data_IF_675799355955
#
_entry.id   IF_675799355955
#
_cell.length_a   1.000
_cell.length_b   1.000
_cell.length_c   1.000
_cell.angle_alpha   90.00
_cell.angle_beta   90.00
_cell.angle_gamma   90.00
#
_symmetry.space_group_name_H-M   'P 1'
#
loop_
_entity.id
_entity.type
_entity.pdbx_description
1 polymer ?
#
# COMPACT_ATOMS: atom_id res chain seq x y z
N UNK A 1 2.02 -3.00 -7.08
CA UNK A 1 1.36 -3.42 -5.79
C UNK A 1 -0.36 -3.74 -6.21
N UNK A 2 -1.18 -4.65 -5.84
CA UNK A 2 -2.25 -4.94 -5.83
C UNK A 2 -2.90 -4.71 -4.54
N UNK A 3 -4.57 -4.78 -4.37
CA UNK A 3 -5.20 -4.84 -3.15
C UNK A 3 -4.92 -5.99 -1.97
N UNK A 4 -4.92 -7.23 -2.79
CA UNK A 4 -4.88 -8.34 -2.19
C UNK A 4 -3.08 -8.40 -1.63
N UNK A 5 -2.34 -7.65 -2.21
CA UNK A 5 -1.13 -7.90 -1.79
C UNK A 5 -0.57 -7.07 -0.51
N UNK A 6 -1.54 -6.11 -0.38
CA UNK A 6 -1.72 -4.71 0.72
C UNK A 6 -2.21 -5.74 1.79
N UNK A 7 -3.15 -6.37 1.61
CA UNK A 7 -4.29 -7.53 2.43
C UNK A 7 -3.32 -8.47 3.08
N UNK A 8 -2.29 -9.11 1.94
CA UNK A 8 -1.08 -10.13 2.68
C UNK A 8 -0.04 -9.27 3.38
N UNK A 9 -0.11 -8.01 3.70
CA UNK A 9 1.05 -7.24 4.16
C UNK A 9 0.25 -6.90 5.54
N UNK A 10 -0.80 -6.66 5.62
CA UNK A 10 -1.50 -6.40 7.17
C UNK A 10 -1.54 -7.65 7.91
N UNK A 11 -1.60 -8.89 6.95
CA UNK A 11 -1.92 -10.32 8.23
C UNK A 11 -0.81 -10.19 8.56
N UNK A 12 0.61 -9.87 7.98
CA UNK A 12 1.95 -10.39 7.92
C UNK A 12 2.37 -9.28 9.57
N UNK A 13 1.94 -8.43 9.34
CA UNK A 13 1.89 -7.16 10.13
C UNK A 13 1.42 -7.76 11.57
N UNK A 14 -0.18 -8.11 11.36
CA UNK A 14 -0.79 -8.63 12.34
C UNK A 14 -0.24 -9.76 13.11
N UNK A 15 0.06 -10.56 12.67
CA UNK A 15 0.64 -12.12 12.73
C UNK A 15 -0.78 -13.08 12.74
N UNK A 16 -1.66 -12.33 11.42
CA UNK A 16 -3.07 -13.18 11.62
C UNK A 16 -3.19 -12.90 10.35
N UNK A 17 -3.99 -13.94 9.89
CA UNK A 17 -4.52 -13.72 8.72
C UNK A 17 -5.98 -12.82 8.88
N UNK A 18 -6.32 -11.71 7.69
CA UNK A 18 -7.60 -10.63 7.60
C UNK A 18 -8.44 -11.71 7.22
N UNK A 19 -9.98 -11.70 7.76
CA UNK A 19 -11.93 -12.41 7.26
C UNK A 19 -11.41 -11.21 6.19
N UNK A 20 -11.47 -12.02 5.30
CA UNK A 20 -11.74 -10.82 3.83
C UNK A 20 -13.07 -11.40 3.16
N UNK A 21 -13.94 -9.98 3.07
CA UNK A 21 -15.39 -10.17 2.39
C UNK A 21 -15.53 -9.56 1.04
N UNK A 22 -15.67 -10.37 -0.06
CA UNK A 22 -15.54 -9.78 -1.01
C UNK A 22 -16.82 -8.99 -1.72
N UNK A 23 -16.94 -8.27 -2.36
CA UNK A 23 -18.36 -6.77 -2.69
C UNK A 23 -18.17 -6.39 -4.17
N UNK A 24 -19.05 -6.34 -4.54
CA UNK A 24 -19.46 -6.04 -6.12
C UNK A 24 -18.22 -4.53 -6.21
N UNK A 25 -18.02 -4.70 -7.84
CA UNK A 25 -16.71 -3.71 -7.65
C UNK A 25 -17.48 -2.17 -7.78
N UNK A 26 -16.84 -0.79 -7.35
CA UNK A 26 -17.85 0.18 -6.83
C UNK A 26 -17.58 0.89 -8.43
N UNK A 27 -18.50 1.06 -9.31
CA UNK A 27 -18.69 2.54 -10.29
C UNK A 27 -17.55 3.37 -10.13
N UNK A 28 -16.82 3.35 -11.30
CA UNK A 28 -16.04 4.68 -11.19
C UNK A 28 -14.20 4.79 -10.85
N UNK A 29 -14.18 3.36 -9.89
CA UNK A 29 -13.22 2.49 -9.41
C UNK A 29 -12.10 2.74 -10.36
N UNK A 30 -10.87 3.54 -9.89
CA UNK A 30 -10.01 3.09 -10.70
C UNK A 30 -8.94 2.18 -10.63
N UNK A 31 -8.93 0.96 -11.97
CA UNK A 31 -8.34 -0.65 -11.62
C UNK A 31 -6.90 -0.27 -11.14
N UNK A 32 -6.05 0.84 -12.22
CA UNK A 32 -4.46 0.43 -11.88
C UNK A 32 -4.38 2.30 -12.05
N UNK A 33 -3.36 2.30 -10.79
CA UNK A 33 -3.04 3.81 -11.10
C UNK A 33 -1.45 3.72 -10.31
N UNK A 34 -0.76 4.41 -10.91
CA UNK A 34 0.72 4.44 -10.62
C UNK A 34 1.54 6.09 -10.54
N UNK A 35 2.25 6.07 -10.25
CA UNK A 35 3.46 7.39 -10.40
C UNK A 35 5.06 7.12 -10.35
N UNK A 36 5.22 8.13 -11.59
CA UNK A 36 6.68 8.28 -11.84
C UNK A 36 7.11 9.30 -11.11
N UNK A 37 8.12 8.62 -9.84
CA UNK A 37 8.50 9.91 -8.95
C UNK A 37 9.75 10.59 -9.33
N UNK A 38 10.19 10.38 -10.63
CA UNK A 38 11.30 11.09 -11.13
C UNK A 38 11.31 12.59 -10.82
N UNK A 39 10.64 13.02 -11.40
CA UNK A 39 10.47 14.76 -11.32
C UNK A 39 10.55 15.23 -9.54
N UNK A 40 10.14 14.51 -8.92
CA UNK A 40 10.40 14.49 -7.29
C UNK A 40 11.30 14.45 -6.50
N UNK A 41 12.04 13.30 -7.59
CA UNK A 41 13.27 13.12 -7.11
C UNK A 41 14.88 14.16 -7.27
N UNK A 42 14.51 14.08 -8.85
CA UNK A 42 15.20 15.24 -9.83
C UNK A 42 15.33 17.06 -9.23
N UNK A 43 13.83 17.25 -9.15
CA UNK A 43 14.07 18.67 -8.73
C UNK A 43 13.93 18.56 -7.26
N UNK A 44 13.28 18.22 -6.59
CA UNK A 44 13.20 18.11 -4.94
C UNK A 44 13.77 17.41 -4.06
N UNK A 45 14.71 16.44 -4.94
CA UNK A 45 15.54 15.20 -3.67
C UNK A 45 14.85 14.37 -3.33
N UNK A 46 13.59 14.10 -3.31
CA UNK A 46 12.58 13.22 -3.11
C UNK A 46 13.09 11.88 -3.36
N UNK A 47 13.55 11.26 -2.16
CA UNK A 47 13.33 9.98 -2.57
C UNK A 47 12.28 8.99 -1.36
N UNK A 48 11.95 8.11 -1.67
CA UNK A 48 10.94 6.65 -0.79
C UNK A 48 11.56 6.69 0.45
N UNK A 49 11.63 7.27 1.24
CA UNK A 49 12.34 7.08 2.55
C UNK A 49 12.02 5.58 3.60
N UNK A 50 10.51 5.08 3.43
CA UNK A 50 10.08 3.95 3.88
C UNK A 50 9.30 3.06 2.69
N UNK A 51 9.88 1.57 3.14
CA UNK A 51 9.15 0.59 2.45
C UNK A 51 7.44 0.77 2.75
N UNK A 52 6.75 -0.37 2.00
CA UNK A 52 5.78 -0.40 2.74
C UNK A 52 5.22 -1.45 3.37
N UNK A 53 6.45 -2.02 3.88
CA UNK A 53 6.39 -2.87 5.58
C UNK A 53 6.43 -2.93 5.78
N UNK A 54 7.38 -1.56 6.31
CA UNK A 54 7.92 -1.00 7.46
C UNK A 54 6.92 0.24 7.73
N UNK A 55 6.35 1.17 6.88
CA UNK A 55 5.06 1.72 7.12
C UNK A 55 4.22 1.09 7.64
N UNK A 56 3.53 -0.02 6.98
CA UNK A 56 2.33 -0.75 7.68
C UNK A 56 2.52 -0.86 9.11
N UNK A 57 3.97 -1.51 9.74
CA UNK A 57 4.65 -1.98 10.96
C UNK A 57 4.48 -0.77 11.59
N UNK A 58 4.88 0.59 11.05
CA UNK A 58 4.84 1.49 12.03
C UNK A 58 3.37 2.13 12.29
N UNK A 59 2.40 2.23 11.68
CA UNK A 59 0.88 1.97 11.73
C UNK A 59 0.47 1.62 12.58
N UNK A 60 0.53 0.18 12.94
CA UNK A 60 0.68 -0.79 13.60
C UNK A 60 0.86 -0.69 15.20
N UNK A 61 2.00 -0.03 15.46
CA UNK A 61 2.77 0.11 16.68
C UNK A 61 1.92 1.31 17.70
N UNK A 62 1.32 2.04 16.85
CA UNK A 62 0.26 3.14 17.10
C UNK A 62 -0.45 2.76 18.52
#
# INVERSE_FOLDING_TARGET
MTLLDLIGAFGVARGRMLDVRFAPERAGEVRYSSVSPHRAQTELGLTGCVSLQDGIARLLAG
#
